data_IF_336135999987
#
_entry.id   IF_336135999987
#
_cell.length_a   1.000
_cell.length_b   1.000
_cell.length_c   1.000
_cell.angle_alpha   90.00
_cell.angle_beta   90.00
_cell.angle_gamma   90.00
#
_symmetry.space_group_name_H-M   'P 1'
#
loop_
_entity.id
_entity.type
_entity.pdbx_description
1 polymer ?
#
# COMPACT_ATOMS: atom_id res chain seq x y z
N UNK A 1 -22.78 -0.42 -19.04
CA UNK A 1 -21.00 -0.30 -18.87
C UNK A 1 -20.72 -0.47 -17.47
N UNK A 2 -20.65 -1.33 -16.64
CA UNK A 2 -20.16 -1.59 -15.36
C UNK A 2 -19.06 -1.07 -14.93
N UNK A 3 -18.83 0.07 -14.66
CA UNK A 3 -17.66 1.04 -13.74
C UNK A 3 -17.62 0.24 -12.20
N UNK A 4 -16.75 0.05 -12.00
CA UNK A 4 -16.46 -0.36 -10.60
C UNK A 4 -15.23 0.75 -9.66
N UNK A 5 -15.50 0.76 -8.32
CA UNK A 5 -14.58 1.66 -7.73
C UNK A 5 -13.58 1.21 -6.89
N UNK A 6 -12.35 1.35 -7.80
CA UNK A 6 -10.98 0.98 -7.08
C UNK A 6 -10.26 1.96 -5.90
N UNK A 7 -9.82 1.47 -4.89
CA UNK A 7 -9.49 2.44 -3.95
C UNK A 7 -8.09 2.54 -4.05
N UNK A 8 -7.08 4.01 -4.21
CA UNK A 8 -6.11 3.87 -4.30
C UNK A 8 -5.45 3.81 -3.05
N UNK A 9 -3.58 3.91 -2.78
CA UNK A 9 -3.03 3.64 -1.35
C UNK A 9 -3.26 5.22 -0.87
N UNK A 10 -3.49 6.03 -1.24
CA UNK A 10 -3.33 7.48 -0.50
C UNK A 10 -5.36 7.68 -0.27
N UNK A 11 -6.12 6.67 -0.43
CA UNK A 11 -7.77 6.71 0.04
C UNK A 11 -8.20 7.10 -0.87
N UNK A 12 -8.39 7.30 -2.76
CA UNK A 12 -8.79 8.32 -3.02
C UNK A 12 -9.92 6.69 -4.34
N UNK A 13 -11.27 6.94 -4.37
CA UNK A 13 -11.65 6.18 -4.74
C UNK A 13 -11.76 6.60 -6.73
N UNK A 14 -11.05 5.66 -7.07
CA UNK A 14 -10.98 5.63 -8.45
C UNK A 14 -11.60 5.15 -9.61
N UNK A 15 -13.25 5.55 -10.09
CA UNK A 15 -13.83 4.77 -11.60
C UNK A 15 -13.08 4.00 -12.38
N UNK A 16 -12.99 2.84 -12.22
CA UNK A 16 -12.28 2.02 -13.52
C UNK A 16 -13.61 1.30 -14.29
N UNK A 17 -13.11 1.53 -15.83
CA UNK A 17 -13.83 0.42 -17.15
C UNK A 17 -13.25 -1.05 -16.42
N UNK A 18 -14.08 -1.87 -16.82
CA UNK A 18 -14.03 -3.11 -16.97
C UNK A 18 -12.76 -3.43 -18.24
N UNK A 19 -12.79 -2.93 -18.70
CA UNK A 19 -11.92 -2.93 -20.68
C UNK A 19 -10.73 -2.12 -20.08
N UNK A 20 -10.23 -1.44 -19.02
CA UNK A 20 -8.86 -1.07 -19.35
C UNK A 20 -7.99 -2.28 -19.90
N UNK A 21 -7.34 -1.88 -20.36
CA UNK A 21 -6.13 -2.49 -21.13
C UNK A 21 -5.27 -2.40 -20.06
N UNK A 22 -4.23 -3.43 -20.01
CA UNK A 22 -3.13 -3.70 -19.12
C UNK A 22 -1.80 -2.73 -18.62
N UNK A 23 -2.35 -1.65 -19.07
CA UNK A 23 -1.96 -0.01 -19.00
C UNK A 23 -2.00 -0.07 -17.15
N UNK A 24 -1.05 0.40 -16.52
CA UNK A 24 -1.31 0.52 -15.07
C UNK A 24 -1.86 2.45 -15.11
N UNK A 25 -3.40 1.65 -13.76
CA UNK A 25 -3.81 2.86 -14.03
C UNK A 25 -3.30 4.11 -12.66
N UNK A 26 -3.42 4.98 -12.96
CA UNK A 26 -3.02 6.19 -11.81
C UNK A 26 -3.88 6.85 -11.61
N UNK A 27 -4.05 7.08 -10.24
CA UNK A 27 -4.95 8.11 -9.62
C UNK A 27 -4.86 9.19 -10.19
N UNK A 28 -6.45 10.03 -10.34
CA UNK A 28 -6.18 11.24 -11.30
C UNK A 28 -6.15 12.23 -9.83
N UNK A 29 -5.95 11.73 -9.02
CA UNK A 29 -5.86 12.88 -7.75
C UNK A 29 -5.00 12.83 -7.20
N UNK A 30 -4.11 11.95 -7.58
CA UNK A 30 -2.59 11.82 -6.13
C UNK A 30 -1.79 11.44 -7.45
N UNK A 31 -2.17 11.28 -8.70
CA UNK A 31 -1.15 10.27 -9.29
C UNK A 31 -0.34 9.09 -9.04
N UNK A 32 -0.93 8.51 -7.87
CA UNK A 32 -0.32 7.13 -7.49
C UNK A 32 -0.66 6.28 -7.93
N UNK A 33 0.30 5.24 -8.56
CA UNK A 33 0.20 4.24 -9.36
C UNK A 33 -1.12 3.04 -8.43
N UNK A 34 -2.11 2.89 -9.41
CA UNK A 34 -3.11 1.84 -8.68
C UNK A 34 -2.51 0.67 -8.79
N UNK A 35 -2.37 -0.68 -8.41
CA UNK A 35 -1.62 -1.70 -8.79
C UNK A 35 -2.68 -2.38 -9.01
N UNK A 36 -2.62 -3.58 -10.30
CA UNK A 36 -4.11 -3.90 -10.97
C UNK A 36 -4.08 -5.15 -10.76
N UNK A 37 -4.15 -4.88 -9.21
CA UNK A 37 -5.14 -6.03 -8.72
C UNK A 37 -6.46 -6.21 -8.87
N UNK A 38 -6.43 -7.13 -10.29
CA UNK A 38 -7.67 -8.03 -10.37
C UNK A 38 -8.44 -8.67 -8.81
N UNK A 39 -9.48 -8.14 -8.48
CA UNK A 39 -9.64 -8.61 -7.33
C UNK A 39 -9.89 -10.22 -7.71
N UNK A 40 -8.87 -11.19 -6.75
CA UNK A 40 -8.62 -12.44 -6.96
C UNK A 40 -10.49 -12.77 -6.11
N UNK A 41 -10.97 -13.15 -7.16
CA UNK A 41 -12.58 -14.11 -6.95
C UNK A 41 -11.95 -14.95 -5.95
N UNK A 42 -13.03 -14.91 -4.78
CA UNK A 42 -13.01 -15.81 -3.84
C UNK A 42 -13.92 -16.78 -4.64
N UNK A 43 -13.00 -17.80 -5.43
CA UNK A 43 -13.41 -18.81 -5.79
C UNK A 43 -13.97 -19.82 -4.40
N UNK A 44 -14.83 -20.02 -3.65
CA UNK A 44 -14.56 -20.66 -2.67
C UNK A 44 -14.98 -22.26 -3.62
N UNK A 45 -14.26 -23.28 -3.36
CA UNK A 45 -14.42 -24.62 -3.63
C UNK A 45 -15.91 -25.15 -4.28
N UNK A 46 -15.02 -26.06 -4.88
CA UNK A 46 -15.35 -27.82 -4.71
C UNK A 46 -14.80 -28.52 -5.90
N UNK A 47 -14.30 -29.42 -5.94
CA UNK A 47 -14.04 -31.06 -6.20
C UNK A 47 -12.89 -30.70 -7.69
N UNK A 48 -11.77 -30.94 -8.00
CA UNK A 48 -10.86 -32.28 -8.07
C UNK A 48 -9.52 -32.66 -7.96
N UNK A 49 -9.08 -33.32 -7.44
CA UNK A 49 -8.05 -34.14 -6.34
C UNK A 49 -7.07 -34.50 -8.20
N UNK A 50 -6.07 -33.23 -8.42
CA UNK A 50 -4.38 -33.37 -8.97
C UNK A 50 -3.51 -33.55 -8.19
N UNK A 51 -2.90 -35.15 -7.94
CA UNK A 51 -1.33 -35.25 -7.55
C UNK A 51 -0.82 -35.05 -8.81
N UNK A 52 0.19 -33.39 -8.53
CA UNK A 52 1.17 -33.72 -9.43
C UNK A 52 2.74 -32.89 -8.40
N UNK A 53 3.04 -34.16 -8.53
CA UNK A 53 4.60 -33.30 -8.01
C UNK A 53 4.73 -31.85 -7.83
N UNK A 54 4.68 -31.06 -7.06
CA UNK A 54 5.38 -29.81 -7.11
C UNK A 54 6.37 -29.53 -6.54
N UNK A 55 8.07 -29.61 -6.96
CA UNK A 55 9.16 -29.05 -6.32
C UNK A 55 8.68 -28.00 -5.04
N UNK A 56 9.07 -28.15 -4.31
CA UNK A 56 9.02 -27.00 -3.12
C UNK A 56 10.10 -25.94 -3.45
N UNK A 57 9.36 -24.95 -4.59
CA UNK A 57 9.93 -23.83 -4.54
C UNK A 57 9.25 -23.03 -3.57
N UNK A 58 9.87 -23.09 -2.24
CA UNK A 58 9.40 -22.15 -1.30
C UNK A 58 9.33 -20.37 -1.72
N UNK A 59 8.32 -20.16 -1.00
CA UNK A 59 7.32 -18.68 -1.62
C UNK A 59 8.60 -17.70 -1.29
N UNK A 60 9.33 -17.02 -1.43
CA UNK A 60 10.32 -15.90 -1.56
C UNK A 60 9.35 -14.98 -0.16
N UNK A 61 10.47 -14.94 0.70
CA UNK A 61 10.29 -14.30 1.84
C UNK A 61 9.73 -13.02 1.97
N UNK A 62 8.48 -12.63 2.44
CA UNK A 62 7.62 -11.89 2.34
C UNK A 62 8.95 -10.35 2.87
N UNK A 63 8.73 -9.42 1.90
CA UNK A 63 9.74 -8.42 2.12
C UNK A 63 8.89 -7.67 3.34
N UNK A 64 10.10 -7.40 4.26
CA UNK A 64 10.00 -6.60 5.68
C UNK A 64 8.51 -5.14 5.00
N UNK A 65 8.00 -5.36 5.13
CA UNK A 65 6.91 -3.85 5.18
C UNK A 65 7.35 -3.20 6.05
N UNK A 66 8.05 -1.88 5.86
CA UNK A 66 9.02 -0.74 5.96
C UNK A 66 7.90 -0.53 6.92
N UNK A 67 7.78 -0.12 8.19
CA UNK A 67 6.71 0.55 8.88
C UNK A 67 6.64 1.92 8.84
N UNK A 68 5.10 2.60 8.40
CA UNK A 68 5.50 4.26 8.01
C UNK A 68 4.28 4.15 9.15
N UNK A 69 4.62 6.08 9.21
CA UNK A 69 3.77 6.57 9.93
C UNK A 69 3.16 8.06 9.10
N UNK A 70 1.91 8.55 9.50
CA UNK A 70 1.20 9.57 8.58
C UNK A 70 2.01 10.93 9.51
N UNK A 71 2.46 12.14 8.40
CA UNK A 71 3.13 13.46 8.86
C UNK A 71 1.60 14.02 9.95
N UNK A 72 1.65 14.54 10.99
CA UNK A 72 0.80 15.26 11.54
C UNK A 72 0.33 16.61 10.93
N UNK A 73 1.01 16.94 10.17
CA UNK A 73 1.08 18.47 9.10
C UNK A 73 0.13 18.40 8.11
N UNK A 74 0.87 17.65 7.34
CA UNK A 74 0.60 17.44 6.11
C UNK A 74 0.25 15.70 5.66
N UNK A 75 0.08 14.80 6.48
CA UNK A 75 -0.35 13.51 6.50
C UNK A 75 0.16 12.47 5.04
N UNK A 76 1.23 12.74 4.84
CA UNK A 76 2.14 12.27 3.63
C UNK A 76 3.23 11.12 4.62
N UNK A 77 2.50 9.85 4.16
CA UNK A 77 3.35 8.66 4.49
C UNK A 77 4.88 9.29 5.08
N UNK A 78 5.38 8.85 6.55
CA UNK A 78 6.68 8.74 6.46
C UNK A 78 7.35 7.86 7.08
N UNK A 79 8.83 7.05 6.61
CA UNK A 79 9.01 5.94 7.13
C UNK A 79 9.31 6.15 8.93
N UNK A 80 9.17 5.02 9.66
CA UNK A 80 9.50 5.13 10.68
C UNK A 80 10.69 5.18 11.60
N UNK A 81 11.66 4.76 10.65
CA UNK A 81 12.69 5.52 10.88
C UNK A 81 13.58 6.94 10.61
N UNK A 82 12.77 7.43 9.92
CA UNK A 82 13.12 9.18 9.38
C UNK A 82 12.70 9.88 10.98
N UNK A 83 13.58 10.85 11.10
CA UNK A 83 13.22 11.85 12.56
C UNK A 83 12.41 13.03 11.88
N UNK A 84 12.21 13.44 10.52
CA UNK A 84 11.47 14.43 10.07
C UNK A 84 10.77 14.12 8.99
N UNK A 85 9.89 15.00 8.31
CA UNK A 85 9.08 14.68 6.99
C UNK A 85 9.78 15.07 5.79
N UNK A 86 10.08 14.73 5.24
CA UNK A 86 10.83 15.13 3.26
C UNK A 86 9.79 16.73 2.63
N UNK A 87 8.63 16.23 3.28
CA UNK A 87 7.32 16.81 2.24
C UNK A 87 7.41 18.24 3.01
N UNK A 88 6.96 18.56 4.26
CA UNK A 88 6.82 20.03 5.14
C UNK A 88 7.91 20.01 6.03
N UNK A 89 9.24 19.00 6.27
CA UNK A 89 10.25 19.66 7.14
C UNK A 89 10.22 19.54 8.27
N UNK A 90 9.04 18.75 9.14
CA UNK A 90 8.46 18.79 10.04
C UNK A 90 9.42 17.78 10.97
N UNK A 91 9.92 17.75 12.23
CA UNK A 91 10.24 16.68 13.21
C UNK A 91 9.19 16.06 13.57
N UNK A 92 9.24 14.58 13.29
CA UNK A 92 8.24 13.39 14.01
C UNK A 92 9.16 12.83 14.93
N UNK A 93 10.12 12.89 15.40
CA UNK A 93 10.90 12.08 16.47
C UNK A 93 9.74 12.96 17.62
N UNK A 94 10.12 11.50 18.78
CA UNK A 94 9.42 12.17 19.64
C UNK A 94 11.05 13.02 20.56
N UNK A 95 10.89 14.02 21.50
CA UNK A 95 11.99 15.09 22.22
C UNK A 95 12.55 13.53 22.52
N UNK A 96 14.15 13.51 22.76
CA UNK A 96 14.65 12.85 23.40
C UNK A 96 14.62 13.08 25.29
N UNK A 97 14.73 11.73 25.79
CA UNK A 97 14.46 12.48 27.33
C UNK A 97 15.30 13.13 28.59
N UNK A 98 16.03 13.82 27.50
CA UNK A 98 16.94 14.83 28.22
C UNK A 98 16.52 15.82 28.28
N UNK A 99 15.87 16.15 27.28
CA UNK A 99 15.35 17.98 26.75
C UNK A 99 13.77 18.03 27.72
N UNK A 100 13.48 16.81 28.32
CA UNK A 100 11.88 16.59 29.74
C UNK A 100 12.29 17.44 30.81
N UNK A 101 13.69 16.96 30.76
CA UNK A 101 14.56 17.50 32.43
C UNK A 101 14.94 18.89 32.45
N UNK A 102 14.48 19.73 31.52
CA UNK A 102 15.31 20.88 30.48
C UNK A 102 13.87 22.08 31.07
N UNK A 103 12.49 21.60 31.43
CA UNK A 103 11.37 22.10 31.48
C UNK A 103 10.99 22.31 32.80
#
# INVERSE_FOLDING_TARGET
METFFVACPSGHQVPVSINHSDAPLQCPQCDGMLESGMPRTSLSDTGAMRILEASELAPPAPKSATASRPCPICRTPVSEASAACAHCQTYLASPPDFLRDLA
#
